data_IF_423542371701
#
_entry.id   IF_423542371701
#
_cell.length_a   1.000
_cell.length_b   1.000
_cell.length_c   1.000
_cell.angle_alpha   90.00
_cell.angle_beta   90.00
_cell.angle_gamma   90.00
#
_symmetry.space_group_name_H-M   'P 1'
#
loop_
_entity.id
_entity.type
_entity.pdbx_description
1 polymer ?
#
# COMPACT_ATOMS: atom_id res chain seq x y z
N UNK A 1 30.53 -21.82 -6.08
CA UNK A 1 30.06 -21.84 -4.61
C UNK A 1 30.46 -20.43 -4.64
N UNK A 2 29.55 -20.13 -4.44
CA UNK A 2 29.09 -18.24 -3.93
C UNK A 2 29.70 -18.07 -2.32
N UNK A 3 30.84 -17.99 -2.47
CA UNK A 3 30.92 -17.03 -1.20
C UNK A 3 29.56 -16.44 -0.65
N UNK A 4 29.26 -16.80 0.48
CA UNK A 4 28.34 -16.09 1.43
C UNK A 4 28.42 -15.36 1.46
N UNK A 5 28.26 -14.13 0.92
CA UNK A 5 28.47 -12.66 1.21
C UNK A 5 27.71 -12.19 2.46
N UNK A 6 28.64 -12.20 3.68
CA UNK A 6 28.08 -11.29 4.65
C UNK A 6 27.47 -10.26 4.29
N UNK A 7 25.71 -10.89 4.24
CA UNK A 7 24.66 -9.88 4.76
C UNK A 7 25.20 -8.72 5.72
N UNK A 8 25.30 -7.85 5.10
CA UNK A 8 25.49 -6.14 5.53
C UNK A 8 24.91 -6.21 6.81
N UNK A 9 24.75 -6.02 8.19
CA UNK A 9 24.20 -5.56 9.26
C UNK A 9 23.05 -4.94 8.83
N UNK A 10 21.61 -5.12 8.51
CA UNK A 10 20.51 -4.48 8.59
C UNK A 10 20.62 -2.76 8.94
N UNK A 11 20.47 -2.10 8.51
CA UNK A 11 21.02 -0.53 8.73
C UNK A 11 19.91 -0.35 10.63
N UNK A 12 20.42 0.30 11.44
CA UNK A 12 20.14 0.19 12.63
C UNK A 12 18.36 1.20 12.82
N UNK A 13 17.38 0.73 12.37
CA UNK A 13 16.29 0.92 12.87
C UNK A 13 14.87 0.30 12.30
N UNK A 14 14.18 0.44 12.47
CA UNK A 14 12.49 0.11 12.23
C UNK A 14 12.40 -1.07 10.90
N UNK A 15 13.44 -1.82 10.88
CA UNK A 15 13.56 -2.61 9.77
C UNK A 15 12.83 -4.19 10.76
N UNK A 16 11.88 -4.58 10.71
CA UNK A 16 11.50 -6.01 10.70
C UNK A 16 11.51 -6.89 9.54
N UNK A 17 12.80 -7.44 9.63
CA UNK A 17 12.92 -8.14 8.47
C UNK A 17 12.07 -9.69 7.97
N UNK A 18 11.09 -9.56 7.65
CA UNK A 18 9.89 -10.46 7.68
C UNK A 18 10.18 -11.73 7.39
N UNK A 19 11.68 -12.02 6.65
CA UNK A 19 12.18 -13.54 7.13
C UNK A 19 12.81 -14.11 8.00
N UNK A 20 13.09 -13.56 8.95
CA UNK A 20 13.59 -13.70 10.52
C UNK A 20 12.60 -13.40 11.83
N UNK A 21 11.62 -12.40 11.25
CA UNK A 21 10.32 -11.98 12.35
C UNK A 21 10.05 -13.40 12.85
N UNK A 22 9.35 -12.94 14.13
CA UNK A 22 9.02 -14.12 14.91
C UNK A 22 7.72 -14.23 14.39
N UNK A 23 6.61 -15.78 14.81
CA UNK A 23 5.73 -15.72 13.93
C UNK A 23 4.53 -15.22 14.33
N UNK A 24 4.30 -14.63 15.68
CA UNK A 24 3.38 -13.69 15.99
C UNK A 24 3.66 -12.73 15.77
N UNK A 25 4.89 -11.61 15.07
CA UNK A 25 4.94 -10.81 14.37
C UNK A 25 4.84 -10.77 12.66
N UNK A 26 5.03 -11.58 12.42
CA UNK A 26 4.61 -12.29 10.96
C UNK A 26 2.77 -12.43 10.76
N UNK A 27 2.60 -13.20 11.57
CA UNK A 27 0.95 -13.39 11.87
C UNK A 27 0.16 -11.91 11.82
N UNK A 28 1.05 -10.85 12.37
CA UNK A 28 0.65 -9.82 12.37
C UNK A 28 -0.57 -9.15 13.25
N UNK A 29 -0.29 -10.18 14.41
CA UNK A 29 -0.97 -9.17 15.73
C UNK A 29 -3.09 -8.89 15.65
N UNK A 30 -3.38 -9.26 14.54
CA UNK A 30 -4.84 -8.68 14.31
C UNK A 30 -4.80 -7.42 13.85
N UNK A 31 -3.74 -6.80 13.30
CA UNK A 31 -3.52 -5.63 12.54
C UNK A 31 -3.74 -6.02 11.02
N UNK A 32 -4.56 -4.79 10.44
CA UNK A 32 -4.78 -4.92 8.80
C UNK A 32 -3.39 -4.66 8.59
N UNK A 33 -2.89 -5.25 7.33
CA UNK A 33 -1.97 -5.05 6.81
C UNK A 33 -1.81 -4.60 5.33
N UNK A 34 -0.97 -3.79 4.53
CA UNK A 34 -1.22 -3.80 3.03
C UNK A 34 0.44 -3.98 2.58
N UNK A 35 0.54 -5.01 1.48
CA UNK A 35 1.81 -4.92 0.95
C UNK A 35 2.40 -4.80 -0.12
N UNK A 36 3.37 -4.13 -0.70
CA UNK A 36 4.05 -3.70 -1.93
C UNK A 36 4.97 -4.02 -2.68
N UNK A 37 4.41 -5.80 -3.05
CA UNK A 37 5.96 -5.95 -3.82
C UNK A 37 6.51 -5.27 -4.79
N UNK A 38 7.72 -5.75 -5.00
CA UNK A 38 8.16 -4.82 -6.05
C UNK A 38 7.82 -5.74 -7.31
N UNK A 39 7.65 -6.85 -7.36
CA UNK A 39 7.31 -7.86 -8.69
C UNK A 39 6.03 -7.47 -9.10
N UNK A 40 5.15 -7.82 -8.07
CA UNK A 40 3.40 -7.02 -8.49
C UNK A 40 3.63 -5.74 -8.73
N UNK A 41 4.61 -4.82 -8.18
CA UNK A 41 4.17 -3.07 -8.56
C UNK A 41 5.45 -2.92 -9.75
N UNK A 42 5.85 -3.68 -10.81
CA UNK A 42 6.35 -3.46 -11.76
C UNK A 42 5.75 -2.65 -12.86
N UNK A 43 4.63 -2.24 -12.62
CA UNK A 43 4.20 -0.86 -13.48
C UNK A 43 3.90 -0.18 -12.87
N UNK A 44 4.24 0.16 -11.48
CA UNK A 44 3.76 1.18 -11.06
C UNK A 44 3.64 2.70 -11.37
N UNK A 45 4.75 2.90 -12.04
CA UNK A 45 5.26 4.41 -12.99
C UNK A 45 4.87 4.27 -14.25
N UNK A 46 4.18 3.39 -15.13
CA UNK A 46 3.84 2.97 -16.55
C UNK A 46 2.39 2.92 -16.56
N UNK A 47 1.66 2.22 -15.55
CA UNK A 47 0.03 1.67 -15.88
C UNK A 47 -0.41 3.33 -15.89
N UNK A 48 -1.25 3.55 -16.43
CA UNK A 48 -2.01 4.61 -16.50
C UNK A 48 -3.32 4.42 -15.93
N UNK A 49 -3.74 3.12 -15.94
CA UNK A 49 -5.21 2.72 -15.13
C UNK A 49 -5.16 2.56 -13.54
N UNK A 50 -3.67 2.94 -13.04
CA UNK A 50 -3.73 2.84 -11.79
C UNK A 50 -3.34 4.47 -11.28
N UNK A 51 -3.10 4.77 -10.14
CA UNK A 51 -2.89 5.62 -9.29
C UNK A 51 -1.02 5.42 -9.09
N UNK A 52 -0.16 6.50 -8.91
CA UNK A 52 1.10 6.26 -9.09
C UNK A 52 1.65 5.88 -7.65
N UNK A 53 2.52 5.29 -7.55
CA UNK A 53 2.97 4.23 -6.40
C UNK A 53 3.05 5.31 -5.24
N UNK A 54 3.28 6.63 -5.16
CA UNK A 54 3.36 7.79 -3.72
C UNK A 54 2.00 7.16 -3.52
N UNK A 55 0.74 7.79 -4.66
CA UNK A 55 -0.35 8.00 -4.23
C UNK A 55 -1.05 6.49 -3.35
N UNK A 56 -0.49 5.28 -3.96
CA UNK A 56 -1.39 3.90 -4.11
C UNK A 56 -0.85 3.91 -2.33
N UNK A 57 0.24 4.24 -2.02
CA UNK A 57 1.30 3.72 -0.58
C UNK A 57 0.62 4.89 0.37
N UNK A 58 -0.22 6.14 0.06
CA UNK A 58 -0.59 7.48 0.68
C UNK A 58 -1.72 6.54 1.12
N UNK A 59 -2.75 6.34 0.38
CA UNK A 59 -3.81 5.89 0.22
C UNK A 59 -3.76 4.46 1.42
N UNK A 60 -3.02 3.52 1.24
CA UNK A 60 -2.77 2.32 1.43
C UNK A 60 -2.36 2.91 3.26
N UNK A 61 -1.60 4.32 3.39
CA UNK A 61 -1.01 4.29 4.97
C UNK A 61 -2.37 4.94 5.64
N UNK A 62 -3.50 5.55 5.00
CA UNK A 62 -4.87 5.90 6.17
C UNK A 62 -5.14 5.02 6.00
N UNK A 63 -5.59 4.01 5.15
CA UNK A 63 -6.86 2.53 5.15
C UNK A 63 -5.75 1.43 6.39
N UNK A 64 -4.99 0.87 6.25
CA UNK A 64 -4.36 -0.13 6.81
C UNK A 64 -3.14 0.21 7.53
N UNK A 65 -3.30 -0.46 9.33
CA UNK A 65 -2.68 -0.44 10.45
C UNK A 65 -1.53 -0.12 10.11
N UNK A 66 -0.99 -1.44 9.40
CA UNK A 66 0.81 -1.50 8.81
C UNK A 66 0.89 -1.02 7.19
N UNK A 67 2.01 -0.71 6.98
CA UNK A 67 2.19 -1.01 5.49
C UNK A 67 3.49 -1.55 5.13
N UNK A 68 3.58 -2.48 4.50
CA UNK A 68 5.01 -3.64 4.26
C UNK A 68 5.43 -3.05 2.85
N UNK A 69 6.92 -2.51 2.92
CA UNK A 69 7.36 -2.41 1.48
C UNK A 69 8.59 -3.59 1.51
N UNK A 70 8.62 -4.10 0.20
CA UNK A 70 9.49 -4.79 -0.56
C UNK A 70 10.73 -3.92 -0.98
N UNK A 71 11.22 -3.58 -0.01
CA UNK A 71 13.06 -2.56 -0.46
C UNK A 71 13.67 -3.26 -1.47
N UNK A 72 14.52 -2.00 -2.00
CA UNK A 72 15.17 -2.61 -3.53
C UNK A 72 14.50 -1.96 -4.66
N UNK A 73 15.50 -2.46 -5.92
CA UNK A 73 15.14 -1.77 -6.93
C UNK A 73 15.23 -3.31 -7.74
N UNK A 74 13.88 -3.61 -8.27
CA UNK A 74 13.67 -4.89 -9.13
C UNK A 74 13.47 -4.72 -11.00
N UNK A 75 13.99 -5.25 -11.66
CA UNK A 75 14.19 -4.47 -13.03
C UNK A 75 13.72 -6.20 -13.47
N UNK A 76 12.74 -6.06 -14.85
CA UNK A 76 12.86 -7.42 -15.76
C UNK A 76 13.18 -6.23 -17.19
N UNK A 77 13.74 -7.29 -17.67
CA UNK A 77 13.65 -7.49 -19.37
C UNK A 77 13.13 -8.69 -19.96
N UNK A 78 12.26 -8.48 -20.93
CA UNK A 78 11.47 -9.58 -21.35
C UNK A 78 11.39 -9.39 -23.27
N UNK A 79 12.59 -10.57 -23.75
CA UNK A 79 12.39 -10.51 -25.26
C UNK A 79 12.06 -11.66 -25.74
N UNK A 80 11.96 -11.76 -27.13
CA UNK A 80 11.16 -13.21 -27.88
C UNK A 80 11.89 -14.15 -27.69
N UNK A 81 13.07 -14.44 -27.26
CA UNK A 81 13.66 -15.56 -27.06
C UNK A 81 13.93 -15.73 -25.08
N UNK A 82 13.45 -14.60 -24.46
CA UNK A 82 14.37 -15.09 -22.93
C UNK A 82 13.68 -14.03 -22.22
N UNK A 83 14.02 -13.70 -20.51
CA UNK A 83 13.62 -12.86 -20.15
C UNK A 83 14.36 -13.14 -18.66
N UNK A 84 14.84 -11.84 -18.30
CA UNK A 84 15.83 -11.49 -17.11
C UNK A 84 14.47 -11.15 -16.13
N UNK A 85 15.31 -11.17 -15.29
CA UNK A 85 15.20 -10.34 -13.88
C UNK A 85 15.86 -10.32 -12.89
N UNK A 86 16.37 -9.02 -12.14
CA UNK A 86 16.73 -9.37 -11.35
C UNK A 86 16.38 -8.15 -10.09
N UNK A 87 16.89 -8.41 -9.08
CA UNK A 87 16.39 -7.41 -7.60
C UNK A 87 17.73 -7.03 -6.81
N UNK A 88 18.20 -5.38 -7.04
CA UNK A 88 19.30 -5.12 -6.29
C UNK A 88 19.11 -4.70 -5.16
N UNK A 89 19.83 -5.55 -4.29
CA UNK A 89 19.16 -5.27 -2.74
C UNK A 89 19.61 -3.43 -2.37
N UNK A 90 18.52 -2.96 -1.19
CA UNK A 90 18.43 -1.37 -0.57
C UNK A 90 19.93 -1.16 -0.88
N UNK A 91 21.18 -1.77 -0.14
CA UNK A 91 22.54 -1.29 0.30
C UNK A 91 23.60 -1.57 -0.88
N UNK A 92 23.04 -1.17 -1.70
CA UNK A 92 24.10 -1.40 -2.86
C UNK A 92 23.13 -0.60 -4.22
N UNK A 93 21.69 0.24 -3.42
CA UNK A 93 21.29 1.22 -4.24
C UNK A 93 21.87 2.91 -4.47
N UNK A 94 22.35 3.62 -5.51
CA UNK A 94 23.02 4.72 -5.78
C UNK A 94 21.74 5.39 -6.71
N UNK A 95 21.10 6.81 -6.49
CA UNK A 95 20.70 7.75 -6.97
C UNK A 95 20.38 7.53 -8.85
N UNK A 96 21.85 7.38 -9.09
CA UNK A 96 22.18 7.06 -10.51
C UNK A 96 21.34 5.85 -10.99
N UNK A 97 21.12 4.67 -10.07
CA UNK A 97 20.41 3.23 -10.42
C UNK A 97 19.04 3.28 -10.40
N UNK A 98 18.73 4.36 -9.75
CA UNK A 98 17.19 4.39 -9.31
C UNK A 98 16.29 5.85 -10.89
N UNK A 99 17.65 6.45 -10.70
CA UNK A 99 17.31 7.23 -11.89
C UNK A 99 17.32 6.76 -13.48
N UNK A 100 18.19 5.88 -13.60
CA UNK A 100 18.50 4.96 -14.75
C UNK A 100 17.30 4.01 -14.92
N UNK A 101 16.86 3.03 -13.68
CA UNK A 101 15.82 2.42 -13.42
C UNK A 101 14.35 2.76 -13.95
N UNK A 102 14.41 4.33 -14.27
CA UNK A 102 12.82 4.77 -14.28
C UNK A 102 12.93 4.86 -15.34
N UNK A 103 13.85 5.29 -16.54
CA UNK A 103 13.99 4.99 -18.20
C UNK A 103 13.28 3.67 -18.26
N UNK A 104 12.56 4.07 -18.94
CA UNK A 104 11.62 2.91 -19.47
C UNK A 104 12.46 2.43 -21.15
N UNK A 105 13.31 1.26 -20.96
CA UNK A 105 13.61 0.62 -22.34
C UNK A 105 12.62 0.90 -23.71
N UNK A 106 12.95 1.61 -24.88
CA UNK A 106 12.09 1.27 -25.69
C UNK A 106 11.86 -0.25 -26.68
N UNK A 107 11.04 -0.76 -26.16
CA UNK A 107 10.66 -2.26 -26.81
C UNK A 107 11.17 -1.93 -28.83
N UNK A 108 11.55 -3.12 -28.99
CA UNK A 108 12.53 -3.66 -30.16
C UNK A 108 14.06 -3.02 -30.32
N UNK A 109 14.53 -2.54 -29.01
CA UNK A 109 15.72 -2.24 -28.72
C UNK A 109 16.09 -3.74 -28.42
N UNK A 110 17.58 -3.61 -29.34
CA UNK A 110 18.47 -4.74 -29.13
C UNK A 110 19.07 -5.50 -27.94
N UNK A 111 18.41 -6.08 -27.44
CA UNK A 111 18.66 -6.95 -25.58
C UNK A 111 19.33 -8.16 -25.45
N UNK A 112 21.02 -8.18 -25.20
CA UNK A 112 21.77 -9.38 -25.11
C UNK A 112 22.02 -9.64 -23.48
N UNK A 113 21.79 -10.70 -23.55
CA UNK A 113 22.28 -11.12 -21.80
C UNK A 113 23.43 -12.69 -22.94
N UNK A 114 24.67 -12.51 -21.87
CA UNK A 114 25.36 -13.24 -22.49
C UNK A 114 26.34 -14.27 -20.90
N UNK A 115 26.42 -15.14 -21.01
CA UNK A 115 27.13 -15.75 -19.72
C UNK A 115 28.64 -16.60 -20.25
N UNK A 116 29.33 -16.58 -18.98
CA UNK A 116 30.74 -17.19 -19.18
C UNK A 116 31.14 -17.31 -17.98
N UNK A 117 31.96 -18.07 -17.82
CA UNK A 117 33.05 -18.89 -16.61
C UNK A 117 33.57 -17.65 -15.42
N UNK A 118 33.70 -17.24 -14.52
CA UNK A 118 34.00 -16.73 -13.90
C UNK A 118 35.32 -16.45 -14.20
N UNK A 119 35.98 -14.96 -14.38
CA UNK A 119 37.19 -15.06 -14.97
C UNK A 119 38.07 -15.55 -16.13
N UNK A 120 36.85 -15.83 -16.83
CA UNK A 120 37.43 -16.59 -18.37
C UNK A 120 36.84 -15.69 -19.73
N UNK A 121 37.20 -15.40 -20.61
CA UNK A 121 37.37 -13.97 -22.00
C UNK A 121 36.16 -15.10 -23.00
N UNK A 122 35.72 -15.82 -22.39
CA UNK A 122 34.82 -16.80 -23.41
C UNK A 122 33.42 -16.49 -22.77
N UNK A 123 32.55 -15.74 -23.42
CA UNK A 123 30.97 -15.35 -23.17
C UNK A 123 29.83 -15.76 -24.17
N UNK A 124 29.21 -16.71 -23.80
CA UNK A 124 27.82 -16.99 -24.86
C UNK A 124 26.65 -16.36 -24.16
N UNK A 125 26.56 -16.26 -25.84
CA UNK A 125 24.96 -15.33 -25.70
C UNK A 125 24.05 -16.09 -25.91
N UNK A 126 23.26 -16.09 -24.19
CA UNK A 126 21.98 -17.05 -24.20
C UNK A 126 20.54 -16.13 -24.78
N UNK A 127 20.20 -14.31 -24.41
CA UNK A 127 19.61 -14.18 -25.17
C UNK A 127 20.21 -12.74 -26.04
N UNK A 128 19.18 -13.05 -26.83
CA UNK A 128 19.90 -12.09 -28.50
C UNK A 128 18.69 -11.45 -29.34
N UNK A 129 17.55 -11.04 -28.59
CA UNK A 129 16.26 -10.54 -29.73
C UNK A 129 16.12 -9.12 -28.92
N UNK A 130 15.13 -8.88 -29.92
CA UNK A 130 14.69 -7.56 -29.82
C UNK A 130 13.84 -7.78 -28.61
N UNK A 131 13.99 -6.62 -27.17
CA UNK A 131 13.05 -6.44 -26.08
C UNK A 131 12.03 -5.91 -26.78
N UNK A 132 11.15 -7.24 -25.90
CA UNK A 132 9.33 -6.97 -26.05
C UNK A 132 9.02 -6.15 -25.29
N UNK A 133 9.49 -6.23 -23.41
CA UNK A 133 8.99 -5.12 -22.55
C UNK A 133 10.02 -5.18 -21.13
N UNK A 134 10.28 -3.73 -20.73
CA UNK A 134 11.22 -3.89 -19.85
C UNK A 134 9.98 -3.26 -18.91
N UNK A 135 10.43 -3.91 -17.07
CA UNK A 135 9.67 -3.58 -16.39
C UNK A 135 11.01 -2.58 -15.10
N UNK A 136 10.48 -2.16 -13.97
CA UNK A 136 11.30 -1.35 -13.04
C UNK A 136 10.23 -1.06 -12.11
N UNK A 137 10.21 -1.70 -10.71
CA UNK A 137 9.98 -1.25 -9.91
C UNK A 137 10.83 -0.45 -8.30
N UNK A 138 10.27 0.53 -7.76
CA UNK A 138 11.21 0.81 -6.51
C UNK A 138 10.08 1.35 -5.42
N UNK A 139 10.25 1.43 -4.58
CA UNK A 139 9.71 2.42 -3.36
C UNK A 139 10.69 3.30 -2.74
N UNK A 140 11.46 3.44 -3.19
CA UNK A 140 12.71 4.48 -2.61
C UNK A 140 12.17 5.75 -2.77
N UNK A 141 12.50 6.06 -3.81
CA UNK A 141 12.00 7.36 -4.25
C UNK A 141 10.83 8.16 -3.87
N UNK A 142 9.94 9.10 -2.96
CA UNK A 142 8.98 9.57 -2.45
C UNK A 142 7.75 9.19 -1.90
N UNK A 143 8.57 7.42 -1.30
CA UNK A 143 8.12 6.47 -0.27
C UNK A 143 8.64 6.77 0.69
N UNK A 144 9.87 5.71 0.85
CA UNK A 144 10.58 5.17 1.75
C UNK A 144 11.55 6.41 1.99
N UNK A 145 12.07 7.34 1.31
CA UNK A 145 13.43 8.13 1.26
C UNK A 145 12.28 9.49 2.21
N UNK A 146 11.33 9.84 1.95
CA UNK A 146 10.28 10.72 2.37
C UNK A 146 10.19 10.49 3.26
N UNK A 147 9.65 9.30 3.59
CA UNK A 147 9.26 8.65 5.19
C UNK A 147 10.67 8.35 6.44
N UNK A 148 11.41 8.12 5.66
CA UNK A 148 12.96 7.87 6.64
C UNK A 148 12.80 8.90 7.86
N UNK A 149 12.91 10.28 7.51
CA UNK A 149 13.31 11.45 8.93
C UNK A 149 11.58 11.08 9.74
N UNK A 150 10.40 10.75 9.71
CA UNK A 150 9.63 10.52 10.32
C UNK A 150 9.58 9.28 10.91
N UNK A 151 10.57 8.45 10.94
CA UNK A 151 10.65 6.69 11.45
C UNK A 151 9.43 6.25 11.71
N UNK A 152 8.04 6.35 10.72
CA UNK A 152 6.83 5.96 11.34
C UNK A 152 6.95 4.01 11.85
N UNK A 153 6.47 3.97 13.10
CA UNK A 153 6.08 2.05 13.79
C UNK A 153 5.41 1.55 12.41
N UNK A 154 4.33 2.19 11.74
CA UNK A 154 3.91 1.39 10.95
C UNK A 154 3.99 1.02 9.88
N UNK A 155 5.37 1.43 9.39
CA UNK A 155 6.16 1.47 8.11
C UNK A 155 6.85 0.01 8.35
N UNK A 156 6.98 -1.13 7.70
CA UNK A 156 7.41 -2.57 7.68
C UNK A 156 8.21 -2.73 6.46
N UNK A 157 9.18 -3.18 6.39
CA UNK A 157 10.19 -3.91 5.05
C UNK A 157 10.18 -5.18 4.86
N UNK A 158 9.99 -5.59 4.21
CA UNK A 158 9.76 -6.67 4.01
C UNK A 158 10.71 -7.48 2.65
N UNK A 159 12.12 -8.12 2.82
CA UNK A 159 13.15 -8.24 1.52
C UNK A 159 12.65 -9.61 1.41
N UNK A 160 12.38 -9.96 0.33
CA UNK A 160 12.23 -11.50 -0.43
C UNK A 160 13.15 -11.89 -1.15
N UNK A 161 14.22 -10.81 -2.02
CA UNK A 161 15.29 -11.71 -2.46
C UNK A 161 14.62 -12.19 -3.98
N UNK A 162 15.95 -12.99 -4.48
CA UNK A 162 15.36 -13.35 -5.36
C UNK A 162 14.95 -14.94 -6.04
N UNK A 163 14.76 -15.43 -4.51
CA UNK A 163 14.13 -16.60 -4.31
C UNK A 163 13.83 -16.81 -2.92
N UNK A 164 12.73 -16.24 -2.23
CA UNK A 164 12.42 -16.22 -1.06
C UNK A 164 11.97 -17.37 -0.22
N UNK A 165 11.86 -18.49 -1.57
CA UNK A 165 10.65 -20.39 -1.22
C UNK A 165 12.07 -21.01 -1.21
N UNK A 166 12.64 -21.63 -0.40
CA UNK A 166 13.88 -22.65 0.03
C UNK A 166 12.97 -23.92 -0.61
N UNK A 167 13.59 -25.03 -1.20
CA UNK A 167 13.06 -25.97 -1.84
C UNK A 167 12.29 -26.67 0.08
N UNK A 168 11.27 -27.64 -0.08
CA UNK A 168 10.95 -28.28 0.52
C UNK A 168 10.43 -27.28 2.15
N UNK A 169 10.21 -26.64 2.15
CA UNK A 169 9.47 -25.27 3.09
C UNK A 169 8.08 -25.74 2.70
N UNK A 170 6.97 -25.40 3.34
CA UNK A 170 5.49 -24.85 3.20
C UNK A 170 5.55 -24.01 1.97
N UNK A 171 6.12 -22.97 2.09
CA UNK A 171 5.75 -21.87 1.20
C UNK A 171 6.42 -21.78 -0.17
N UNK A 172 7.44 -22.87 -0.14
CA UNK A 172 8.22 -23.33 -1.03
C UNK A 172 7.40 -24.15 -2.20
N UNK A 173 6.72 -24.91 -1.30
CA UNK A 173 6.06 -25.93 -1.96
C UNK A 173 4.47 -25.30 -2.66
N UNK A 174 4.06 -24.25 -1.73
CA UNK A 174 2.68 -23.67 -1.69
C UNK A 174 3.31 -23.51 -3.38
N UNK A 175 4.04 -22.53 -3.65
CA UNK A 175 4.73 -21.77 -4.51
C UNK A 175 4.97 -22.17 -5.34
N UNK A 176 5.51 -23.35 -5.57
CA UNK A 176 5.93 -24.77 -6.42
C UNK A 176 4.71 -25.38 -6.92
N UNK A 177 3.40 -25.72 -6.37
CA UNK A 177 2.11 -26.22 -6.70
C UNK A 177 1.35 -24.85 -7.71
N UNK A 178 1.10 -23.50 -6.85
CA UNK A 178 0.46 -22.82 -7.61
C UNK A 178 1.08 -22.65 -9.15
N UNK A 179 2.48 -22.30 -9.35
CA UNK A 179 3.37 -21.92 -10.41
C UNK A 179 3.12 -23.27 -11.17
N UNK A 180 2.95 -24.39 -11.02
CA UNK A 180 2.62 -25.61 -12.22
C UNK A 180 1.05 -26.01 -12.25
N UNK A 181 0.25 -25.38 -11.21
CA UNK A 181 -1.33 -24.82 -11.64
C UNK A 181 -1.46 -24.07 -13.03
N UNK A 182 -1.06 -22.42 -12.49
CA UNK A 182 -1.32 -22.00 -13.88
C UNK A 182 -0.08 -21.71 -14.62
N UNK A 183 0.68 -22.32 -14.97
CA UNK A 183 1.43 -22.78 -16.20
C UNK A 183 1.02 -23.80 -17.05
N UNK A 184 0.25 -24.23 -16.28
CA UNK A 184 -1.22 -25.41 -16.97
C UNK A 184 -2.10 -24.67 -17.47
N UNK A 185 -2.45 -24.05 -16.90
CA UNK A 185 -3.74 -23.68 -17.33
C UNK A 185 -3.55 -22.71 -18.66
N UNK A 186 -3.92 -23.26 -19.67
CA UNK A 186 -3.96 -23.01 -21.09
C UNK A 186 -5.16 -21.99 -21.64
N UNK A 187 -5.73 -21.90 -20.51
CA UNK A 187 -6.81 -20.55 -20.84
C UNK A 187 -6.21 -19.12 -20.19
N UNK A 188 -5.52 -19.11 -19.40
CA UNK A 188 -4.57 -17.91 -18.77
C UNK A 188 -3.51 -17.18 -20.40
N UNK A 189 -4.02 -16.29 -21.27
CA UNK A 189 -3.01 -15.71 -21.77
C UNK A 189 -2.70 -16.73 -23.02
N UNK A 190 -3.78 -17.48 -23.52
CA UNK A 190 -3.77 -18.67 -24.72
C UNK A 190 -2.78 -18.60 -25.92
N UNK A 191 -2.95 -16.87 -26.34
CA UNK A 191 -1.95 -16.35 -27.35
C UNK A 191 -0.54 -16.35 -26.64
N UNK A 192 -0.07 -16.06 -25.77
CA UNK A 192 0.86 -16.32 -25.15
C UNK A 192 1.41 -17.57 -24.47
N UNK A 193 0.82 -18.67 -24.77
CA UNK A 193 1.14 -20.13 -23.97
C UNK A 193 2.01 -20.30 -24.70
N UNK A 194 2.59 -20.62 -26.08
CA UNK A 194 3.71 -20.98 -27.02
C UNK A 194 3.70 -19.85 -28.23
N UNK A 195 5.24 -19.31 -28.06
CA UNK A 195 5.52 -18.16 -29.54
C UNK A 195 5.50 -16.89 -28.47
N UNK A 196 5.14 -16.21 -29.60
CA UNK A 196 5.89 -14.10 -28.92
C UNK A 196 4.48 -14.34 -27.89
N UNK A 197 5.34 -13.36 -26.42
CA UNK A 197 4.66 -13.25 -25.18
C UNK A 197 4.89 -14.73 -24.30
N UNK A 198 4.99 -15.71 -24.64
CA UNK A 198 5.78 -16.99 -23.85
C UNK A 198 6.32 -16.95 -22.34
N UNK A 199 7.71 -16.07 -22.36
CA UNK A 199 8.39 -15.67 -21.58
C UNK A 199 7.82 -14.42 -20.84
N UNK A 200 6.78 -13.52 -21.37
CA UNK A 200 6.28 -12.71 -20.66
C UNK A 200 4.98 -13.30 -19.53
N UNK A 201 4.22 -14.04 -20.14
CA UNK A 201 3.62 -15.07 -19.08
C UNK A 201 3.63 -15.67 -18.54
N UNK A 202 5.28 -16.64 -18.84
CA UNK A 202 5.78 -17.05 -17.68
C UNK A 202 6.76 -16.28 -16.31
N UNK A 203 6.83 -15.38 -17.00
CA UNK A 203 7.30 -14.37 -15.76
C UNK A 203 6.10 -13.59 -15.28
N UNK A 204 4.84 -12.91 -15.59
CA UNK A 204 3.79 -12.58 -14.75
C UNK A 204 3.40 -14.04 -13.93
N UNK A 205 3.52 -14.75 -14.23
CA UNK A 205 2.39 -16.28 -13.26
C UNK A 205 3.82 -16.24 -12.34
N UNK A 206 5.40 -16.26 -12.39
CA UNK A 206 6.10 -16.48 -11.39
C UNK A 206 6.03 -15.54 -10.87
N UNK A 207 6.13 -14.06 -10.69
CA UNK A 207 5.95 -12.47 -9.99
C UNK A 207 4.77 -12.69 -9.23
N UNK A 208 3.40 -13.10 -9.54
CA UNK A 208 1.97 -12.84 -9.44
C UNK A 208 2.29 -13.99 -7.86
N UNK A 209 2.55 -15.37 -8.04
CA UNK A 209 2.76 -16.62 -7.84
C UNK A 209 3.66 -16.20 -6.30
N UNK A 210 5.01 -15.47 -6.50
CA UNK A 210 5.95 -14.87 -5.68
C UNK A 210 5.28 -14.27 -4.23
N UNK A 211 4.52 -13.43 -4.66
CA UNK A 211 4.38 -12.22 -4.00
C UNK A 211 2.51 -12.15 -3.23
N UNK A 212 1.90 -13.05 -4.00
CA UNK A 212 0.63 -13.41 -3.43
C UNK A 212 0.67 -15.15 -1.86
N UNK A 213 1.69 -15.40 -2.34
CA UNK A 213 2.42 -16.77 -0.87
C UNK A 213 3.25 -15.62 0.17
N UNK A 214 3.91 -14.44 -0.65
CA UNK A 214 4.85 -13.37 0.40
C UNK A 214 3.86 -13.08 1.31
N UNK A 215 2.82 -12.50 0.81
CA UNK A 215 1.64 -11.48 1.52
C UNK A 215 0.72 -12.34 2.56
N UNK A 216 0.69 -13.51 1.71
CA UNK A 216 -0.09 -14.60 2.96
C UNK A 216 0.28 -15.13 3.90
N UNK A 217 1.99 -15.38 3.96
CA UNK A 217 2.93 -15.78 5.12
C UNK A 217 3.22 -14.06 6.00
N UNK A 218 2.87 -13.00 5.62
CA UNK A 218 3.08 -11.87 6.28
C UNK A 218 1.51 -11.13 6.97
N UNK A 219 0.14 -12.01 6.20
CA UNK A 219 -1.23 -11.68 7.01
C UNK A 219 -1.04 -10.05 6.26
N UNK A 220 -1.04 -10.05 4.73
CA UNK A 220 -0.88 -8.50 4.02
C UNK A 220 -1.85 -8.70 3.24
N UNK A 221 -2.89 -8.36 2.95
CA UNK A 221 -3.43 -7.66 1.44
C UNK A 221 -2.32 -7.32 0.57
N UNK A 222 -2.59 -7.31 -0.50
CA UNK A 222 -1.78 -7.14 -1.73
C UNK A 222 -2.68 -6.54 -3.10
N UNK A 223 -2.48 -5.13 -3.50
CA UNK A 223 -2.91 -4.82 -4.48
C UNK A 223 -1.94 -5.00 -5.79
N UNK A 224 -1.72 -5.96 -6.90
CA UNK A 224 -1.19 -6.06 -8.17
C UNK A 224 -1.62 -4.67 -9.02
N UNK A 225 -0.53 -4.43 -9.95
CA UNK A 225 -0.77 -3.79 -11.40
C UNK A 225 -2.18 -4.01 -12.13
N UNK A 226 -2.28 -3.64 -13.00
CA UNK A 226 -3.47 -3.74 -14.24
C UNK A 226 -2.82 -5.29 -14.95
N UNK A 227 -1.71 -5.38 -14.97
CA UNK A 227 -0.67 -6.54 -15.28
C UNK A 227 -1.50 -8.04 -14.96
N UNK A 228 -1.59 -8.06 -13.88
CA UNK A 228 -1.96 -9.10 -12.99
C UNK A 228 -3.46 -9.68 -13.21
N UNK A 229 -4.27 -8.39 -12.71
CA UNK A 229 -5.98 -8.31 -12.95
C UNK A 229 -6.20 -9.42 -13.51
N UNK A 230 -5.67 -10.23 -14.74
CA UNK A 230 -6.62 -11.61 -15.46
C UNK A 230 -6.73 -12.80 -14.31
N UNK A 231 -5.06 -12.75 -13.67
CA UNK A 231 -4.59 -13.84 -12.55
C UNK A 231 -5.27 -13.78 -11.27
N UNK A 232 -5.49 -12.47 -10.97
CA UNK A 232 -5.96 -12.50 -9.59
C UNK A 232 -7.49 -12.54 -9.94
N UNK A 233 -8.17 -12.23 -11.29
CA UNK A 233 -9.38 -11.96 -11.15
C UNK A 233 -9.72 -13.64 -11.12
N UNK A 234 -9.08 -14.63 -11.79
CA UNK A 234 -9.36 -15.83 -12.23
C UNK A 234 -9.79 -16.77 -10.68
N UNK A 235 -8.25 -16.14 -9.82
CA UNK A 235 -8.16 -16.57 -8.68
C UNK A 235 -9.46 -16.46 -7.97
N UNK A 236 -9.98 -15.35 -8.04
CA UNK A 236 -11.67 -14.85 -6.87
C UNK A 236 -12.29 -15.60 -7.62
N UNK A 237 -12.35 -16.05 -9.01
CA UNK A 237 -13.42 -17.02 -9.80
C UNK A 237 -13.55 -18.13 -8.89
N UNK A 238 -12.67 -18.17 -9.26
CA UNK A 238 -12.17 -19.92 -8.30
C UNK A 238 -12.65 -19.65 -6.73
N UNK A 239 -12.57 -18.89 -6.27
CA UNK A 239 -12.88 -18.95 -4.65
C UNK A 239 -14.05 -18.38 -4.24
N UNK A 240 -14.69 -17.62 -5.28
CA UNK A 240 -16.71 -17.36 -5.46
C UNK A 240 -16.95 -16.69 -6.27
N UNK A 241 -18.25 -16.49 -6.28
CA UNK A 241 -18.90 -15.77 -7.46
C UNK A 241 -18.47 -15.45 -8.87
N UNK A 242 -19.26 -14.91 -9.91
CA UNK A 242 -18.91 -14.60 -11.06
C UNK A 242 -19.29 -12.69 -10.82
N UNK A 243 -18.56 -11.92 -10.95
CA UNK A 243 -19.17 -10.47 -11.13
C UNK A 243 -18.70 -9.79 -9.62
N UNK A 244 -18.28 -9.52 -8.91
CA UNK A 244 -17.64 -8.84 -8.23
C UNK A 244 -17.10 -7.66 -8.40
N UNK A 245 -17.86 -6.48 -8.80
CA UNK A 245 -16.83 -5.34 -9.03
C UNK A 245 -15.91 -4.96 -7.54
N UNK A 246 -14.55 -4.80 -8.22
CA UNK A 246 -13.51 -5.08 -6.91
C UNK A 246 -13.64 -3.11 -6.69
N UNK A 247 -14.79 -2.99 -5.20
CA UNK A 247 -14.87 -1.56 -4.32
C UNK A 247 -13.56 -2.58 -4.05
N UNK A 248 -12.68 -1.99 -4.03
CA UNK A 248 -11.16 -1.60 -2.66
C UNK A 248 -11.94 -0.23 -1.97
N UNK A 249 -10.91 -0.28 -1.15
CA UNK A 249 -11.14 0.62 0.20
C UNK A 249 -10.79 2.31 -0.57
N UNK A 250 -9.77 2.06 -1.65
CA UNK A 250 -9.44 3.31 -2.17
C UNK A 250 -10.66 4.28 -3.38
N UNK A 251 -11.76 3.45 -3.20
CA UNK A 251 -12.82 4.28 -4.02
C UNK A 251 -13.37 4.68 -2.84
N UNK A 252 -13.99 4.16 -1.69
CA UNK A 252 -14.30 4.69 -0.53
C UNK A 252 -13.74 6.03 -0.25
N UNK A 253 -12.14 5.91 0.15
CA UNK A 253 -11.11 7.07 0.19
C UNK A 253 -11.22 7.84 -0.69
N UNK A 254 -11.37 7.75 -1.79
CA UNK A 254 -11.66 8.77 -2.72
C UNK A 254 -12.74 9.89 -2.92
N UNK A 255 -13.91 9.53 -2.57
CA UNK A 255 -15.36 10.14 -1.98
C UNK A 255 -14.66 11.17 -0.72
N UNK A 256 -13.98 10.10 0.06
CA UNK A 256 -14.32 11.00 1.63
C UNK A 256 -12.65 12.41 1.54
N UNK A 257 -11.87 11.50 1.14
CA UNK A 257 -10.59 12.34 1.00
C UNK A 257 -10.07 12.25 -0.46
N UNK A 258 -10.64 13.55 -1.27
CA UNK A 258 -10.43 13.47 -2.39
C UNK A 258 -8.61 13.71 -2.62
N UNK A 259 -7.94 13.09 -3.84
CA UNK A 259 -6.90 13.54 -3.75
C UNK A 259 -6.00 13.22 -2.65
N UNK A 260 -5.78 11.93 -1.76
CA UNK A 260 -4.56 11.79 -0.83
C UNK A 260 -3.70 11.50 -1.73
N UNK A 261 -3.34 11.32 -2.77
CA UNK A 261 -1.84 11.04 -2.99
C UNK A 261 -1.43 12.25 -3.64
N UNK A 262 -1.91 13.32 -3.33
CA UNK A 262 -1.83 14.83 -3.71
C UNK A 262 -0.89 15.09 -2.11
N UNK A 263 -1.67 14.56 -0.98
CA UNK A 263 -1.27 15.56 0.42
C UNK A 263 0.25 14.74 0.84
N UNK A 264 1.01 15.76 1.57
CA UNK A 264 2.27 15.37 2.03
C UNK A 264 2.23 14.77 3.00
N UNK A 265 3.69 14.01 2.91
CA UNK A 265 3.35 12.82 3.61
C UNK A 265 3.88 13.16 5.24
N UNK A 266 3.87 14.31 5.60
CA UNK A 266 3.69 14.97 7.26
C UNK A 266 2.16 15.18 7.58
N UNK A 267 1.28 15.23 6.47
CA UNK A 267 -0.21 15.12 6.49
C UNK A 267 -0.56 13.47 6.88
N UNK A 268 -0.40 12.64 6.11
CA UNK A 268 -0.45 11.87 6.39
C UNK A 268 0.17 11.05 7.99
N UNK A 269 1.34 11.70 8.33
CA UNK A 269 1.79 11.50 9.50
C UNK A 269 1.06 11.64 10.11
N UNK A 270 0.50 12.96 10.11
CA UNK A 270 -0.58 14.37 10.91
C UNK A 270 -1.66 12.81 11.57
N UNK A 271 -2.37 12.14 10.71
CA UNK A 271 -3.30 11.49 10.57
C UNK A 271 -3.00 10.60 11.14
N UNK A 272 -1.97 10.06 10.80
CA UNK A 272 -2.09 8.66 12.02
C UNK A 272 -1.79 8.73 13.09
N UNK A 273 -0.73 9.78 13.64
CA UNK A 273 -0.68 10.51 15.12
C UNK A 273 -2.05 10.75 15.96
N UNK A 274 -3.02 11.34 14.94
CA UNK A 274 -4.39 11.49 15.29
C UNK A 274 -5.06 10.38 16.50
N UNK A 275 -5.66 11.12 17.61
CA UNK A 275 -6.36 9.70 18.68
C UNK A 275 -7.56 9.54 17.98
N UNK A 276 -8.03 9.49 16.67
CA UNK A 276 -9.38 8.88 16.11
C UNK A 276 -8.96 8.32 14.90
N UNK A 277 -7.53 8.10 14.82
CA UNK A 277 -7.29 7.90 13.38
C UNK A 277 -7.77 6.40 13.09
N UNK A 278 -7.49 5.42 13.93
CA UNK A 278 -7.92 3.68 13.83
C UNK A 278 -9.28 3.76 13.73
N UNK A 279 -9.97 4.67 14.44
CA UNK A 279 -11.65 4.51 14.31
C UNK A 279 -11.86 4.85 12.99
N UNK A 280 -11.16 5.88 12.32
CA UNK A 280 -11.43 6.22 11.11
C UNK A 280 -11.17 5.16 10.33
N UNK A 281 -10.00 4.48 10.33
CA UNK A 281 -9.57 3.35 9.52
C UNK A 281 -10.78 2.07 9.44
N UNK A 282 -10.92 1.72 10.93
CA UNK A 282 -11.69 0.36 10.72
C UNK A 282 -13.39 0.83 10.21
N UNK A 283 -13.81 2.20 10.38
CA UNK A 283 -14.57 2.77 9.95
C UNK A 283 -14.73 2.53 7.95
N UNK A 284 -13.67 2.55 7.29
CA UNK A 284 -13.03 2.85 6.40
C UNK A 284 -13.04 1.41 6.06
N UNK A 285 -12.88 0.52 6.46
CA UNK A 285 -12.86 -1.07 6.06
C UNK A 285 -14.26 -1.42 6.60
N UNK A 286 -14.94 -1.57 7.07
CA UNK A 286 -16.15 -1.49 7.39
C UNK A 286 -16.58 -1.30 5.81
N UNK A 287 -16.46 -0.31 5.82
CA UNK A 287 -17.58 0.18 4.71
C UNK A 287 -16.76 -0.89 3.03
N UNK A 288 -15.72 -1.15 2.88
CA UNK A 288 -15.13 -1.99 1.79
C UNK A 288 -15.69 -3.32 2.11
N UNK A 289 -16.34 -3.64 3.25
CA UNK A 289 -16.75 -5.00 3.85
C UNK A 289 -18.23 -5.37 3.85
N UNK A 290 -18.91 -4.51 3.73
CA UNK A 290 -19.89 -4.08 3.26
C UNK A 290 -20.25 -3.91 1.87
N UNK A 291 -19.25 -3.18 1.33
CA UNK A 291 -19.37 -2.85 -0.42
C UNK A 291 -19.34 -4.31 -0.85
N UNK A 292 -17.89 -5.17 -0.44
CA UNK A 292 -17.72 -6.51 -0.90
C UNK A 292 -19.29 -7.88 -0.81
N UNK A 293 -19.89 -7.38 -0.23
CA UNK A 293 -20.69 -8.22 0.65
C UNK A 293 -22.38 -7.44 -0.34
N UNK A 294 -22.57 -6.93 -0.66
CA UNK A 294 -23.43 -6.38 -1.57
C UNK A 294 -23.26 -6.76 -2.99
N UNK A 295 -24.00 -6.86 -4.29
CA UNK A 295 -23.78 -7.25 -4.97
C UNK A 295 -23.67 -5.78 -6.10
N UNK A 296 -22.93 -5.73 -7.28
CA UNK A 296 -22.66 -5.12 -8.01
C UNK A 296 -23.43 -4.07 -8.44
N UNK A 297 -24.67 -4.73 -8.68
CA UNK A 297 -25.68 -3.63 -9.28
C UNK A 297 -26.33 -2.43 -8.18
N UNK A 298 -25.90 -2.88 -7.42
CA UNK A 298 -25.50 -1.79 -6.06
C UNK A 298 -25.40 -1.21 -5.49
N UNK A 299 -23.78 -1.48 -5.89
CA UNK A 299 -22.63 -1.10 -5.39
C UNK A 299 -22.25 0.23 -5.20
N UNK A 300 -22.76 1.18 -6.73
CA UNK A 300 -22.60 2.47 -6.84
C UNK A 300 -23.51 3.61 -5.88
N UNK A 301 -25.10 2.75 -5.34
CA UNK A 301 -25.58 3.39 -5.00
C UNK A 301 -25.29 3.51 -3.54
N UNK A 302 -25.14 2.40 -3.12
CA UNK A 302 -24.29 1.74 -1.80
C UNK A 302 -22.89 2.74 -1.50
N UNK A 303 -22.12 3.07 -2.62
CA UNK A 303 -21.16 3.85 -2.37
C UNK A 303 -21.49 5.58 -2.05
N UNK A 304 -22.81 5.35 -2.96
CA UNK A 304 -23.44 7.09 -2.70
C UNK A 304 -24.41 7.26 -1.13
N UNK A 305 -24.60 6.11 -0.85
CA UNK A 305 -25.23 6.44 0.26
C UNK A 305 -24.24 6.10 1.82
N UNK A 306 -23.22 5.67 1.29
CA UNK A 306 -21.81 6.17 2.25
C UNK A 306 -21.47 7.23 2.16
N UNK A 307 -21.37 7.57 0.84
CA UNK A 307 -20.87 9.11 0.75
C UNK A 307 -21.85 10.17 1.62
N UNK A 308 -23.19 9.82 1.43
CA UNK A 308 -24.33 10.91 2.20
C UNK A 308 -24.24 10.66 3.50
N UNK A 309 -24.00 9.83 3.95
CA UNK A 309 -24.38 9.55 5.28
C UNK A 309 -22.83 10.01 6.20
N UNK A 310 -20.81 9.51 5.20
CA UNK A 310 -20.42 10.59 5.98
C UNK A 310 -20.35 12.24 5.80
N UNK A 311 -20.96 12.62 4.75
CA UNK A 311 -20.99 14.09 3.97
C UNK A 311 -21.79 14.80 5.82
N UNK A 312 -22.91 14.08 5.52
CA UNK A 312 -23.53 14.39 6.80
C UNK A 312 -23.04 14.63 8.40
N UNK A 313 -22.01 13.21 8.80
CA UNK A 313 -21.55 13.54 9.80
C UNK A 313 -20.42 14.35 9.97
N UNK A 314 -19.68 14.67 8.70
CA UNK A 314 -18.39 15.87 8.11
C UNK A 314 -19.60 17.26 8.62
N UNK A 315 -20.43 17.01 7.83
CA UNK A 315 -21.11 18.86 8.10
C UNK A 315 -21.64 19.25 9.36
N UNK A 316 -22.40 17.82 10.42
CA UNK A 316 -22.41 17.96 11.46
C UNK A 316 -21.66 18.29 12.44
N UNK A 317 -20.51 17.82 12.22
CA UNK A 317 -19.41 18.27 12.85
C UNK A 317 -18.86 19.62 13.00
N UNK A 318 -18.62 19.89 11.53
CA UNK A 318 -18.20 21.14 11.22
C UNK A 318 -19.20 22.26 11.89
N UNK A 319 -20.45 22.24 11.77
CA UNK A 319 -21.62 23.18 12.61
C UNK A 319 -21.42 22.79 14.09
N UNK A 320 -20.93 21.61 14.80
CA UNK A 320 -21.09 21.39 15.97
C UNK A 320 -19.54 22.39 16.46
N UNK A 321 -18.49 22.02 15.71
CA UNK A 321 -17.42 22.89 15.83
C UNK A 321 -17.50 24.22 15.70
N UNK A 322 -18.02 25.33 14.77
CA UNK A 322 -18.65 26.03 14.23
C UNK A 322 -19.53 27.02 15.65
N UNK A 323 -20.48 26.39 16.12
CA UNK A 323 -20.99 26.61 17.46
C UNK A 323 -20.17 26.95 18.89
N UNK A 324 -19.51 25.55 18.95
CA UNK A 324 -18.38 25.76 20.01
C UNK A 324 -17.84 26.98 20.09
N UNK A 325 -17.17 27.09 19.06
CA UNK A 325 -16.41 28.54 18.81
C UNK A 325 -17.01 29.62 19.10
N UNK A 326 -18.60 29.91 18.24
CA UNK A 326 -19.26 31.15 18.72
C UNK A 326 -19.93 30.94 19.73
N UNK A 327 -20.48 30.18 20.81
CA UNK A 327 -20.36 29.58 22.09
C UNK A 327 -19.26 30.50 23.35
N UNK A 328 -17.76 29.21 22.54
CA UNK A 328 -16.88 30.13 23.51
C UNK A 328 -16.65 31.78 23.12
N UNK A 329 -16.50 32.52 22.05
CA UNK A 329 -16.54 33.74 21.66
C UNK A 329 -17.80 34.10 22.76
N UNK A 330 -18.88 33.87 22.88
CA UNK A 330 -20.11 34.03 24.17
C UNK A 330 -19.86 34.47 25.04
N UNK A 331 -19.42 32.91 25.74
CA UNK A 331 -19.28 33.03 26.71
C UNK A 331 -17.50 33.59 27.47
N UNK A 332 -16.57 33.84 26.68
CA UNK A 332 -15.59 34.59 26.87
C UNK A 332 -15.93 36.12 26.46
N UNK A 333 -16.76 36.77 25.39
CA UNK A 333 -17.56 37.84 25.65
C UNK A 333 -18.34 38.50 27.28
N UNK A 334 -19.08 37.04 27.46
CA UNK A 334 -19.86 37.32 29.00
C UNK A 334 -19.11 37.30 30.17
N UNK A 335 -18.01 36.78 29.63
CA UNK A 335 -17.31 36.63 30.94
C UNK A 335 -16.36 38.44 31.08
N UNK A 336 -16.09 38.78 29.93
CA UNK A 336 -15.46 40.03 30.01
C UNK A 336 -16.29 41.11 30.34
N UNK A 337 -17.46 40.65 30.15
CA UNK A 337 -19.03 41.69 30.41
C UNK A 337 -18.98 41.70 31.78
N UNK A 338 -18.67 40.38 32.80
CA UNK A 338 -19.02 39.92 34.33
C UNK A 338 -17.79 40.77 35.25
N UNK A 339 -16.78 40.40 34.46
CA UNK A 339 -15.60 41.10 34.94
C UNK A 339 -15.86 42.71 35.30
N UNK A 340 -16.75 43.37 35.02
CA UNK A 340 -16.96 44.73 35.26
C UNK A 340 -18.53 44.76 36.39
N UNK A 341 -18.51 43.82 36.63
CA UNK A 341 -19.66 43.69 37.94
C UNK A 341 -19.16 42.36 39.04
N UNK A 342 -18.54 42.71 40.12
CA UNK A 342 -18.11 42.57 41.53
C UNK A 342 -19.05 42.07 42.28
N UNK A 343 -19.25 40.41 41.88
CA UNK A 343 -19.95 39.63 42.94
C UNK A 343 -19.57 38.09 43.80
N UNK A 344 -19.72 38.51 45.10
CA UNK A 344 -19.38 37.95 46.15
C UNK A 344 -19.79 36.81 46.21
N UNK A 345 -19.81 35.35 46.00
CA UNK A 345 -21.03 34.14 46.45
C UNK A 345 -20.02 33.02 45.85
N UNK A 346 -20.58 31.56 46.44
CA UNK A 346 -19.65 30.93 46.04
C UNK A 346 -19.53 30.11 45.32
N UNK A 347 -18.51 29.46 44.19
CA UNK A 347 -18.98 29.01 42.83
C UNK A 347 -18.63 27.95 42.65
N UNK A 348 -19.74 26.76 43.14
CA UNK A 348 -20.15 25.29 43.26
C UNK A 348 -20.72 24.54 42.12
N UNK A 349 -21.44 25.39 40.78
CA UNK A 349 -21.98 24.85 39.94
C UNK A 349 -21.33 24.99 38.68
N UNK A 350 -20.81 25.66 38.51
CA UNK A 350 -19.63 25.68 37.24
C UNK A 350 -18.53 24.69 37.05
N UNK A 351 -18.61 24.09 38.06
CA UNK A 351 -17.38 23.00 37.80
C UNK A 351 -17.64 22.12 36.93
N UNK A 352 -18.73 21.44 37.65
CA UNK A 352 -19.37 20.71 36.75
C UNK A 352 -19.69 20.59 35.38
N UNK A 353 -20.46 21.43 35.32
CA UNK A 353 -20.89 21.58 33.58
C UNK A 353 -19.22 22.05 32.48
N UNK A 354 -18.17 22.48 33.25
CA UNK A 354 -17.11 22.79 32.55
C UNK A 354 -16.28 21.79 32.32
N UNK A 355 -16.62 20.32 33.34
CA UNK A 355 -15.62 18.99 33.08
C UNK A 355 -16.55 18.11 32.14
N UNK A 356 -17.97 18.65 32.04
CA UNK A 356 -18.54 17.86 30.98
C UNK A 356 -18.57 18.41 29.68
N UNK A 357 -18.79 19.33 29.41
CA UNK A 357 -18.05 20.15 28.54
C UNK A 357 -16.59 19.71 27.76
N UNK A 358 -15.71 19.95 28.45
CA UNK A 358 -14.29 19.51 28.18
C UNK A 358 -14.01 17.92 28.07
N UNK A 359 -14.67 17.34 28.88
CA UNK A 359 -15.00 15.69 27.85
C UNK A 359 -15.54 15.44 26.79
N UNK A 360 -16.73 16.28 26.35
CA UNK A 360 -17.49 16.17 25.36
C UNK A 360 -16.22 16.85 24.15
N UNK A 361 -15.68 17.76 24.55
CA UNK A 361 -14.86 18.54 23.69
C UNK A 361 -13.79 17.50 23.16
N UNK A 362 -13.22 17.22 24.42
CA UNK A 362 -11.82 16.01 24.02
C UNK A 362 -12.87 15.39 23.10
N UNK A 363 -13.78 13.89 23.29
CA UNK A 363 -14.04 13.60 22.60
C UNK A 363 -14.33 13.85 21.19
N UNK A 364 -14.76 14.67 20.68
CA UNK A 364 -14.75 15.43 19.24
C UNK A 364 -13.35 15.34 18.80
N UNK A 365 -12.41 15.90 19.79
CA UNK A 365 -11.06 15.79 18.89
C UNK A 365 -10.08 14.70 18.73
N UNK A 366 -11.38 13.73 19.18
CA UNK A 366 -10.44 12.61 19.42
C UNK A 366 -11.12 11.53 18.31
N UNK A 367 -12.55 11.96 17.99
CA UNK A 367 -12.95 11.22 16.98
C UNK A 367 -12.45 10.78 15.29
N UNK A 368 -13.02 9.94 14.53
CA UNK A 368 -12.74 9.64 13.24
C UNK A 368 -13.37 10.87 12.53
N UNK A 369 -14.05 11.50 12.76
CA UNK A 369 -14.21 12.89 12.03
C UNK A 369 -13.35 13.65 12.16
N UNK A 370 -12.69 14.59 13.00
CA UNK A 370 -12.10 14.77 13.19
C UNK A 370 -10.40 14.41 12.52
N UNK A 371 -9.92 13.00 13.03
CA UNK A 371 -9.18 13.28 12.06
C UNK A 371 -9.25 12.85 10.30
N UNK A 372 -10.48 12.59 9.81
CA UNK A 372 -10.76 13.10 8.56
C UNK A 372 -10.68 14.74 7.94
N UNK A 373 -10.98 15.12 9.01
CA UNK A 373 -10.87 16.60 8.59
C UNK A 373 -9.16 16.78 8.53
N UNK A 374 -8.67 16.37 9.52
CA UNK A 374 -7.27 16.66 9.14
C UNK A 374 -6.72 16.23 7.66
N UNK A 375 -6.80 15.26 7.37
CA UNK A 375 -6.67 15.07 5.66
C UNK A 375 -7.12 15.60 4.78
N UNK A 376 -8.52 16.67 4.88
CA UNK A 376 -9.15 17.40 4.00
C UNK A 376 -8.89 18.60 4.07
N UNK A 377 -8.53 19.14 5.59
CA UNK A 377 -7.81 20.44 5.21
C UNK A 377 -6.75 20.70 4.58
N UNK A 378 -6.09 19.83 4.19
CA UNK A 378 -4.69 19.38 3.43
C UNK A 378 -4.84 19.11 2.28
N UNK A 379 -5.93 18.56 2.15
CA UNK A 379 -5.95 18.28 0.37
C UNK A 379 -6.74 19.88 -0.35
#
# INVERSE_FOLDING_TARGET
MTEGGHAGQPPEGLFVDLATAPDDELAGAGKSRMFFPLRGGVELFTDPAMPEAVARAKQASVLYDEVVFEPGLYEVSIAQDGSQDGWIPPEELTDEMLAHGRRVQTPGTRFSVAMGPQGGDQMFSVINSPLVVAYVSEYHTGILDALAHFSPDWVKLATLGSNPFRAGTEPGDLWRRRQRADRRDGSFMPESRRGEGHFRREWIIKAFNQDIVASSLIGASFNPTSLFVPLAERRAFAASAPTAVRLDGSDALGILVPNVGGLPWEAVVEFREHGGSAEARAMLREFEERAAREHSEDAREFLRSIAQDVAGALASAYEAQRRTVTEQLAEEAARTIVDLVPVYGPLASGAASLEAIASDAREQRTSWTAALMVLRRRS
#
